data_IF_258235041281
#
_entry.id   IF_258235041281
#
_cell.length_a   1.000
_cell.length_b   1.000
_cell.length_c   1.000
_cell.angle_alpha   90.00
_cell.angle_beta   90.00
_cell.angle_gamma   90.00
#
_symmetry.space_group_name_H-M   'P 1'
#
loop_
_entity.id
_entity.type
_entity.pdbx_description
1 polymer ?
#
# COMPACT_ATOMS: atom_id res chain seq x y z
N UNK A 1 37.36 -6.63 -21.39
CA UNK A 1 35.96 -6.63 -20.40
C UNK A 1 35.56 -8.04 -20.29
N UNK A 2 35.35 -8.85 -19.09
CA UNK A 2 34.70 -9.64 -18.44
C UNK A 2 33.35 -9.67 -18.96
N UNK A 3 32.86 -11.05 -19.63
CA UNK A 3 31.35 -11.06 -20.05
C UNK A 3 30.58 -11.58 -18.59
N UNK A 4 29.62 -10.31 -18.46
CA UNK A 4 28.66 -10.43 -17.18
C UNK A 4 28.03 -11.75 -17.73
N UNK A 5 27.95 -12.86 -16.39
CA UNK A 5 27.01 -14.04 -16.62
C UNK A 5 25.47 -14.34 -16.60
N UNK A 6 25.09 -14.90 -17.70
CA UNK A 6 23.14 -14.88 -17.32
C UNK A 6 22.88 -14.51 -15.74
N UNK A 7 23.00 -15.16 -14.88
CA UNK A 7 22.65 -15.23 -13.31
C UNK A 7 23.01 -14.11 -13.35
N UNK A 8 24.01 -13.37 -13.19
CA UNK A 8 24.20 -11.90 -12.79
C UNK A 8 23.28 -10.94 -13.46
N UNK A 9 23.13 -10.96 -14.69
CA UNK A 9 21.95 -10.15 -15.31
C UNK A 9 20.54 -10.52 -14.84
N UNK A 10 20.14 -11.65 -14.93
CA UNK A 10 18.90 -11.41 -13.75
C UNK A 10 18.68 -11.38 -12.43
N UNK A 11 20.01 -11.40 -11.86
CA UNK A 11 19.97 -11.10 -10.13
C UNK A 11 19.68 -9.21 -10.77
N UNK A 12 20.52 -8.46 -10.97
CA UNK A 12 20.29 -7.19 -11.36
C UNK A 12 19.11 -6.91 -12.29
N UNK A 13 18.37 -7.47 -12.77
CA UNK A 13 17.12 -7.00 -13.38
C UNK A 13 15.71 -7.54 -11.90
N UNK A 14 16.52 -8.20 -11.33
CA UNK A 14 15.44 -8.25 -10.12
C UNK A 14 15.67 -7.60 -8.93
N UNK A 15 16.86 -6.98 -8.74
CA UNK A 15 16.81 -5.96 -7.60
C UNK A 15 16.43 -4.93 -8.25
N UNK A 16 16.22 -4.25 -9.46
CA UNK A 16 15.78 -3.14 -10.02
C UNK A 16 14.57 -3.22 -10.20
N UNK A 17 13.74 -4.61 -10.33
CA UNK A 17 12.07 -4.49 -10.23
C UNK A 17 11.91 -4.56 -8.87
N UNK A 18 12.48 -5.36 -7.79
CA UNK A 18 12.51 -4.87 -6.32
C UNK A 18 11.93 -3.31 -6.10
N UNK A 19 13.33 -2.53 -6.27
CA UNK A 19 13.80 -1.09 -6.24
C UNK A 19 12.66 -0.30 -6.64
N UNK A 20 12.04 -0.87 -8.27
CA UNK A 20 11.20 0.10 -8.68
C UNK A 20 9.94 -0.36 -7.90
N UNK A 21 9.57 -1.26 -7.98
CA UNK A 21 8.09 -2.10 -7.22
C UNK A 21 8.18 -1.52 -5.52
N UNK A 22 8.97 -0.98 -4.98
CA UNK A 22 9.14 -0.81 -3.57
C UNK A 22 9.17 1.16 -4.12
N UNK A 23 9.79 1.49 -4.50
CA UNK A 23 9.86 3.16 -4.97
C UNK A 23 8.20 3.30 -6.10
N UNK A 24 7.56 2.65 -6.16
CA UNK A 24 6.30 2.93 -6.95
C UNK A 24 5.58 2.73 -6.03
N UNK A 25 5.53 2.08 -4.99
CA UNK A 25 4.88 1.87 -3.35
C UNK A 25 4.74 3.44 -2.96
N UNK A 26 5.78 3.63 -2.48
CA UNK A 26 6.25 4.21 -1.63
C UNK A 26 5.82 6.03 -2.30
N UNK A 27 5.96 6.04 -3.67
CA UNK A 27 5.54 7.51 -4.72
C UNK A 27 3.92 7.54 -4.46
N UNK A 28 3.37 6.34 -4.24
CA UNK A 28 1.73 6.19 -4.00
C UNK A 28 1.46 6.64 -2.72
N UNK A 29 1.72 5.88 -1.84
CA UNK A 29 1.88 6.29 0.11
C UNK A 29 2.22 7.65 0.12
N UNK A 30 2.90 8.22 -0.51
CA UNK A 30 3.75 9.98 0.04
C UNK A 30 2.12 10.78 -0.07
N UNK A 31 1.25 10.05 -1.31
CA UNK A 31 0.11 10.85 -1.99
C UNK A 31 -1.07 10.32 -1.39
N UNK A 32 -0.93 9.08 -0.63
CA UNK A 32 -2.33 8.48 0.03
C UNK A 32 -2.87 9.47 1.11
N UNK A 33 -4.04 8.79 1.20
CA UNK A 33 -4.98 9.57 2.33
C UNK A 33 -5.67 8.63 3.48
N UNK A 34 -6.01 9.23 4.32
CA UNK A 34 -7.07 8.28 5.35
C UNK A 34 -8.44 8.56 4.62
N UNK A 35 -8.99 7.46 4.34
CA UNK A 35 -10.45 7.24 3.78
C UNK A 35 -11.33 6.86 4.82
N UNK A 36 -12.69 7.14 4.77
CA UNK A 36 -13.49 6.30 5.62
C UNK A 36 -14.03 4.97 5.35
N UNK A 37 -13.94 3.82 6.20
CA UNK A 37 -14.30 3.03 5.70
C UNK A 37 -15.90 2.71 6.27
N UNK A 38 -16.33 2.30 5.23
CA UNK A 38 -17.73 2.00 5.09
C UNK A 38 -18.58 1.06 5.69
N UNK A 39 -18.30 0.73 7.41
CA UNK A 39 -18.41 0.17 8.25
C UNK A 39 -20.14 0.09 9.05
N UNK A 40 -21.39 0.55 7.55
CA UNK A 40 -22.85 0.37 8.59
C UNK A 40 -23.25 1.33 8.28
N UNK A 41 -24.29 1.41 8.16
CA UNK A 41 -25.37 2.60 8.26
C UNK A 41 -25.56 3.98 8.72
N UNK A 42 -24.85 3.96 9.69
CA UNK A 42 -24.89 5.15 10.38
C UNK A 42 -23.49 5.95 10.23
N UNK A 43 -22.84 6.21 9.16
CA UNK A 43 -21.71 6.67 8.53
C UNK A 43 -20.11 6.08 8.86
N UNK A 44 -19.12 7.16 9.03
CA UNK A 44 -17.86 5.77 8.89
C UNK A 44 -17.51 5.99 10.30
N UNK A 45 -17.37 4.97 10.61
CA UNK A 45 -16.79 4.29 12.16
C UNK A 45 -15.21 3.98 11.94
N UNK A 46 -14.85 3.86 11.02
CA UNK A 46 -12.84 3.78 10.67
C UNK A 46 -12.81 4.59 9.67
N UNK A 47 -11.58 5.12 9.68
CA UNK A 47 -10.45 5.66 8.28
C UNK A 47 -9.21 4.93 8.76
N UNK A 48 -8.78 4.61 7.38
CA UNK A 48 -7.94 3.37 6.79
C UNK A 48 -6.73 4.36 5.78
N UNK A 49 -5.66 4.20 6.11
CA UNK A 49 -5.12 4.67 4.93
C UNK A 49 -5.19 3.91 4.24
N UNK A 50 -4.99 4.59 2.65
CA UNK A 50 -4.92 4.08 1.33
C UNK A 50 -3.73 5.28 0.12
N UNK A 51 -2.72 4.04 -0.53
CA UNK A 51 -1.92 5.06 -1.27
C UNK A 51 -2.96 5.76 -2.23
N UNK A 52 -2.62 6.34 -3.02
CA UNK A 52 -3.04 7.16 -4.22
C UNK A 52 -3.40 5.99 -4.97
N UNK A 53 -4.78 5.97 -5.76
CA UNK A 53 -5.26 5.41 -6.77
C UNK A 53 -5.80 3.86 -6.00
N UNK A 54 -5.34 3.50 -4.55
CA UNK A 54 -6.22 2.67 -3.64
C UNK A 54 -7.41 2.40 -3.68
N UNK A 55 -8.68 3.44 -3.57
CA UNK A 55 -9.65 3.67 -3.22
C UNK A 55 -10.17 4.22 -4.88
N UNK A 56 -11.86 3.04 -4.94
CA UNK A 56 -12.39 3.48 -5.83
C UNK A 56 -13.31 4.79 -5.31
N UNK A 57 -14.64 5.81 -6.68
CA UNK A 57 -15.00 6.45 -6.09
C UNK A 57 -16.12 6.32 -5.04
N UNK A 58 -16.35 5.59 -4.65
CA UNK A 58 -17.51 5.05 -3.92
C UNK A 58 -17.04 4.37 -2.58
N UNK A 59 -15.59 4.89 -2.21
CA UNK A 59 -14.64 4.55 -0.89
C UNK A 59 -14.16 3.14 -1.01
N UNK A 60 -14.38 2.29 -1.57
CA UNK A 60 -14.06 1.05 -1.49
C UNK A 60 -12.53 0.83 -2.39
N UNK A 61 -11.71 -0.16 -1.29
CA UNK A 61 -10.51 -0.98 -1.77
C UNK A 61 -10.59 -1.26 -3.13
N UNK A 62 -9.59 -1.02 -3.94
CA UNK A 62 -9.21 -1.68 -5.19
C UNK A 62 -8.18 -2.64 -5.14
N UNK A 63 -9.05 -4.04 -4.94
CA UNK A 63 -8.28 -5.37 -4.17
C UNK A 63 -7.01 -5.55 -5.29
N UNK A 64 -6.96 -5.40 -6.87
CA UNK A 64 -5.98 -5.64 -7.69
C UNK A 64 -4.86 -4.90 -7.32
N UNK A 65 -4.51 -3.76 -6.67
CA UNK A 65 -3.64 -2.60 -5.98
C UNK A 65 -3.33 -3.13 -5.12
N UNK A 66 -4.43 -3.54 -4.09
CA UNK A 66 -3.93 -4.03 -2.61
C UNK A 66 -3.20 -5.27 -3.10
N UNK A 67 -3.40 -6.32 -3.46
CA UNK A 67 -3.56 -7.44 -3.73
C UNK A 67 -1.87 -7.69 -4.24
N UNK A 68 -1.41 -6.39 -5.61
CA UNK A 68 -0.28 -6.72 -6.27
C UNK A 68 0.71 -6.00 -5.37
N UNK A 69 0.20 -4.78 -4.29
CA UNK A 69 1.17 -4.63 -3.15
C UNK A 69 1.19 -4.87 -2.05
N UNK A 70 0.56 -6.46 -1.63
CA UNK A 70 -0.01 -6.64 -0.77
C UNK A 70 1.22 -6.57 0.35
N UNK A 71 2.83 -7.36 0.55
CA UNK A 71 3.30 -7.66 1.42
C UNK A 71 3.83 -6.18 1.82
N UNK A 72 3.87 -4.58 1.13
CA UNK A 72 3.94 -3.38 1.74
C UNK A 72 2.93 -2.85 2.38
N UNK A 73 1.71 -3.08 1.67
CA UNK A 73 0.85 -2.58 2.17
C UNK A 73 0.77 -2.73 3.63
N UNK A 74 0.31 -4.61 3.67
CA UNK A 74 0.18 -4.72 5.20
C UNK A 74 1.36 -4.36 6.10
N UNK A 75 2.59 -4.38 5.93
CA UNK A 75 3.22 -3.55 6.56
C UNK A 75 3.10 -2.50 7.43
N UNK A 76 2.69 -1.71 5.83
CA UNK A 76 2.35 0.13 5.64
C UNK A 76 1.34 0.30 7.17
N UNK A 77 0.10 -0.59 6.95
CA UNK A 77 -1.13 -0.76 7.50
C UNK A 77 -0.97 -0.67 9.40
N UNK A 78 0.06 -1.76 9.70
CA UNK A 78 0.56 -1.94 10.99
C UNK A 78 1.92 -1.44 11.35
N UNK A 79 2.53 -1.24 10.45
CA UNK A 79 3.37 -0.12 11.41
C UNK A 79 3.62 1.76 11.43
N UNK A 80 3.02 2.01 9.96
CA UNK A 80 3.15 2.98 10.00
C UNK A 80 1.71 3.86 9.62
N UNK A 81 1.13 3.73 8.90
CA UNK A 81 -0.15 4.20 8.78
C UNK A 81 -1.58 2.83 9.49
N UNK A 82 -1.64 3.21 10.55
CA UNK A 82 -2.60 2.44 11.57
C UNK A 82 -4.13 2.63 11.28
N UNK A 83 -4.83 1.75 11.25
CA UNK A 83 -6.58 2.46 11.06
C UNK A 83 -7.02 2.93 12.67
N UNK A 84 -8.03 4.24 12.02
CA UNK A 84 -8.16 4.76 13.10
C UNK A 84 -9.32 4.81 13.17
N UNK A 85 -10.31 5.13 14.77
CA UNK A 85 -11.46 4.85 14.95
C UNK A 85 -12.12 6.05 14.40
N UNK A 86 -13.30 6.83 15.34
CA UNK A 86 -14.06 7.74 14.42
C UNK A 86 -13.41 9.25 15.30
N UNK A 87 -12.93 8.98 16.16
CA UNK A 87 -12.46 9.96 16.50
C UNK A 87 -10.87 10.26 16.69
N UNK A 88 -10.60 9.70 15.36
CA UNK A 88 -8.80 9.58 14.90
C UNK A 88 -8.32 8.50 15.92
N UNK A 89 -8.40 8.00 16.83
CA UNK A 89 -7.53 7.37 17.75
C UNK A 89 -7.67 5.66 17.06
N UNK A 90 -6.33 5.27 17.71
CA UNK A 90 -5.65 3.97 16.65
C UNK A 90 -6.57 3.23 16.88
N UNK A 91 -7.58 1.96 15.71
CA UNK A 91 -7.95 1.04 16.34
C UNK A 91 -7.06 -0.35 16.79
N UNK A 92 -6.81 -0.86 17.81
CA UNK A 92 -6.34 -1.72 18.14
C UNK A 92 -6.49 -3.02 17.06
N UNK A 93 -5.51 -3.57 17.00
CA UNK A 93 -5.45 -4.95 15.99
C UNK A 93 -6.51 -6.35 16.70
#
# INVERSE_FOLDING_TARGET
>A
MPKMGRSTRWLIAAVLGLFLYVGSYLHLTLQGAYVPGVDGASGPKSYRWAPRNFVRANGTIKYELAYFYAPLYILDSRLWHVHLDAAGGPLSP
#
